data_IF_113449888770
#
_entry.id   IF_113449888770
#
_cell.length_a   1.000
_cell.length_b   1.000
_cell.length_c   1.000
_cell.angle_alpha   90.00
_cell.angle_beta   90.00
_cell.angle_gamma   90.00
#
_symmetry.space_group_name_H-M   'P 1'
#
loop_
_entity.id
_entity.type
_entity.pdbx_description
1 polymer ?
#
# COMPACT_ATOMS: atom_id res chain seq x y z
N UNK A 1 -11.62 8.66 -12.71
CA UNK A 1 -11.02 8.08 -12.55
C UNK A 1 -10.04 7.91 -11.40
N UNK A 2 -10.30 6.87 -10.19
CA UNK A 2 -9.86 6.94 -8.93
C UNK A 2 -7.95 6.89 -9.32
N UNK A 3 -7.49 8.23 -8.72
CA UNK A 3 -6.01 8.37 -8.45
C UNK A 3 -5.29 7.85 -7.70
N UNK A 4 -6.09 7.21 -6.75
CA UNK A 4 -5.74 6.84 -5.33
C UNK A 4 -4.69 5.49 -5.48
N UNK A 5 -3.43 5.87 -4.35
CA UNK A 5 -2.39 5.04 -4.57
C UNK A 5 -1.74 5.43 -2.63
N UNK A 6 -0.91 4.38 -2.61
CA UNK A 6 -0.15 4.02 -1.13
C UNK A 6 0.99 4.52 -1.75
N UNK A 7 1.11 5.27 -0.57
CA UNK A 7 2.98 5.51 -0.86
C UNK A 7 3.65 5.20 1.24
N UNK A 8 5.24 5.73 0.78
CA UNK A 8 5.69 4.87 2.17
C UNK A 8 6.63 5.82 2.29
N UNK A 9 6.96 6.53 3.25
CA UNK A 9 8.34 7.09 4.07
C UNK A 9 9.08 6.53 5.29
N UNK A 10 9.70 6.67 5.61
CA UNK A 10 10.50 6.17 7.05
C UNK A 10 11.53 7.38 8.05
N UNK A 11 11.43 6.52 8.94
CA UNK A 11 12.18 7.81 9.96
C UNK A 11 12.59 6.89 10.77
N UNK A 12 13.91 7.02 11.80
CA UNK A 12 14.23 6.84 12.84
C UNK A 12 14.12 7.26 14.00
N UNK A 13 13.13 8.99 14.32
CA UNK A 13 12.48 9.07 15.04
C UNK A 13 10.79 9.17 14.76
N UNK A 14 10.38 9.17 15.69
CA UNK A 14 8.93 8.76 15.48
C UNK A 14 7.89 10.19 15.00
N UNK A 15 8.46 11.70 15.59
CA UNK A 15 8.17 13.09 15.21
C UNK A 15 9.06 13.20 13.42
N UNK A 16 9.65 12.16 12.53
CA UNK A 16 10.44 12.68 11.82
C UNK A 16 11.17 13.23 11.85
N UNK A 17 12.20 13.16 10.77
CA UNK A 17 11.57 13.67 9.34
C UNK A 17 11.93 12.06 8.65
N UNK A 18 10.15 12.09 7.92
CA UNK A 18 10.52 10.77 7.14
C UNK A 18 10.38 11.26 6.02
N UNK A 19 11.51 10.37 5.23
CA UNK A 19 11.92 10.46 3.69
C UNK A 19 11.44 9.14 2.96
N UNK A 20 11.50 9.63 1.96
CA UNK A 20 11.11 8.20 0.43
C UNK A 20 12.83 7.69 0.45
N UNK A 21 12.59 6.77 -0.47
CA UNK A 21 13.67 5.98 -0.79
C UNK A 21 14.76 6.87 -1.39
N UNK A 22 14.35 7.50 -2.16
CA UNK A 22 15.44 8.67 -2.61
C UNK A 22 15.64 9.99 -1.88
N UNK A 23 15.27 9.61 -0.20
CA UNK A 23 15.51 10.44 0.62
C UNK A 23 15.21 11.78 0.72
N UNK A 24 13.81 12.05 -0.07
CA UNK A 24 13.35 12.98 -0.35
C UNK A 24 12.12 13.34 0.82
N UNK A 25 11.58 14.70 1.15
CA UNK A 25 11.10 14.57 2.50
C UNK A 25 9.24 14.81 2.54
N UNK A 26 8.55 13.50 3.07
CA UNK A 26 7.43 13.24 2.64
C UNK A 26 6.10 14.61 3.03
N UNK A 27 7.20 15.58 3.37
CA UNK A 27 6.70 17.07 4.19
C UNK A 27 5.93 17.87 2.63
N UNK A 28 7.18 17.34 1.79
CA UNK A 28 7.36 18.01 0.50
C UNK A 28 6.57 17.51 -0.74
N UNK A 29 5.57 16.69 -0.28
CA UNK A 29 4.96 15.35 -1.30
C UNK A 29 5.40 14.55 -1.95
N UNK A 30 6.71 13.89 -1.47
CA UNK A 30 7.41 12.82 -1.25
C UNK A 30 6.78 11.58 -1.39
N UNK A 31 7.20 10.69 -1.34
CA UNK A 31 6.78 9.19 -1.03
C UNK A 31 7.31 8.02 -2.00
N UNK A 32 7.74 6.93 -1.76
CA UNK A 32 8.31 5.65 -2.33
C UNK A 32 6.53 5.05 -2.52
N UNK A 33 6.82 5.10 -3.80
CA UNK A 33 5.59 4.41 -4.24
C UNK A 33 5.10 2.30 -4.16
N UNK A 34 4.03 2.16 -3.01
CA UNK A 34 4.07 0.97 -2.69
C UNK A 34 3.49 0.10 -3.67
N UNK A 35 1.62 0.48 -3.91
CA UNK A 35 0.89 0.30 -4.74
C UNK A 35 -0.15 1.13 -5.42
N UNK A 36 -0.02 1.03 -6.45
CA UNK A 36 -1.71 1.98 -7.24
C UNK A 36 -3.16 0.97 -8.27
N UNK A 37 -3.55 1.71 -8.77
CA UNK A 37 -4.59 0.62 -9.23
C UNK A 37 -3.63 0.25 -10.64
N UNK A 38 -4.21 -0.97 -10.62
CA UNK A 38 -4.18 -1.93 -11.96
C UNK A 38 -4.93 -1.99 -12.42
N UNK A 39 -4.97 -3.18 -13.81
CA UNK A 39 -6.56 -3.03 -14.76
C UNK A 39 -8.19 -3.78 -13.59
N UNK A 40 -7.55 -4.53 -12.76
CA UNK A 40 -8.52 -5.61 -12.23
C UNK A 40 -8.97 -4.15 -11.18
N UNK A 41 -7.84 -4.10 -9.89
CA UNK A 41 -7.94 -3.62 -8.86
C UNK A 41 -8.01 -1.90 -8.78
N UNK A 42 -8.90 -1.19 -8.35
CA UNK A 42 -8.68 0.28 -8.84
C UNK A 42 -9.23 1.19 -7.61
N UNK A 43 -8.57 2.42 -7.30
CA UNK A 43 -8.86 3.50 -5.99
C UNK A 43 -8.16 2.49 -4.99
N UNK A 44 -7.17 1.76 -4.92
CA UNK A 44 -6.06 1.21 -4.30
C UNK A 44 -5.81 2.13 -2.65
N UNK A 45 -6.16 1.93 -1.30
CA UNK A 45 -6.05 3.26 -0.50
C UNK A 45 -6.08 3.16 0.83
N UNK A 46 -6.61 4.04 1.96
CA UNK A 46 -6.71 3.75 3.12
C UNK A 46 -6.61 2.73 3.38
N UNK A 47 -5.05 2.23 4.04
CA UNK A 47 -4.73 1.25 3.83
C UNK A 47 -4.48 0.94 5.50
N UNK A 48 -3.68 -0.01 6.01
CA UNK A 48 -3.45 -0.65 7.45
C UNK A 48 -2.51 -1.88 7.48
N UNK A 49 -1.27 -1.75 7.81
CA UNK A 49 -0.57 -2.30 7.72
C UNK A 49 -0.64 -3.41 9.43
N UNK A 50 -0.33 -4.86 8.57
CA UNK A 50 -0.76 -6.10 9.76
C UNK A 50 1.02 -6.40 10.13
N UNK A 51 1.50 -6.81 11.66
CA UNK A 51 3.13 -7.69 11.51
C UNK A 51 2.57 -8.73 12.05
N UNK A 52 2.04 -10.16 11.58
CA UNK A 52 2.39 -11.31 12.43
C UNK A 52 3.50 -12.57 12.14
N UNK A 53 3.47 -13.30 12.76
CA UNK A 53 4.05 -14.42 13.71
C UNK A 53 4.52 -14.87 11.93
N UNK A 54 3.98 -15.07 11.43
CA UNK A 54 3.52 -15.72 9.22
C UNK A 54 4.40 -14.37 8.66
N UNK A 55 3.86 -12.93 9.00
CA UNK A 55 4.58 -12.28 8.26
C UNK A 55 3.77 -10.88 8.35
N UNK A 56 4.18 -10.14 7.22
CA UNK A 56 3.56 -8.59 7.05
C UNK A 56 2.52 -8.72 6.22
N UNK A 57 1.30 -7.53 6.50
CA UNK A 57 0.50 -7.89 5.69
C UNK A 57 0.17 -6.46 5.45
N UNK A 58 -0.15 -5.76 4.01
CA UNK A 58 -1.23 -4.78 3.59
C UNK A 58 -2.21 -5.07 3.72
N UNK A 59 -3.38 -4.00 4.21
CA UNK A 59 -4.51 -4.32 4.68
C UNK A 59 -5.38 -3.11 3.92
N UNK A 60 -5.96 -3.10 3.07
CA UNK A 60 -6.37 -1.94 1.99
C UNK A 60 -7.88 -2.24 1.30
N UNK A 61 -8.56 -0.45 1.56
CA UNK A 61 -9.77 -0.71 0.40
C UNK A 61 -9.22 -0.65 -0.79
N UNK A 62 -9.93 -0.93 -1.67
CA UNK A 62 -10.54 -0.97 -3.55
C UNK A 62 -11.74 -1.33 -4.33
N UNK A 63 -11.76 -1.13 -5.13
CA UNK A 63 -12.63 -1.42 -6.06
C UNK A 63 -12.06 -2.96 -6.97
N UNK A 64 -12.87 -3.93 -7.32
CA UNK A 64 -12.79 -4.40 -8.70
C UNK A 64 -13.92 -4.33 -9.81
N UNK A 65 -12.70 -4.17 -10.47
CA UNK A 65 -13.36 -3.72 -12.22
C UNK A 65 -14.28 -4.80 -12.67
N UNK A 66 -13.92 -6.22 -12.27
CA UNK A 66 -15.06 -7.12 -12.43
C UNK A 66 -16.12 -7.50 -12.06
N UNK A 67 -16.45 -6.69 -10.79
CA UNK A 67 -17.46 -6.33 -10.11
C UNK A 67 -17.85 -5.04 -9.82
N UNK A 68 -18.25 -4.21 -10.52
CA UNK A 68 -18.33 -3.03 -9.89
C UNK A 68 -19.39 -3.02 -9.02
N UNK A 69 -20.54 -3.46 -8.92
CA UNK A 69 -22.05 -3.90 -8.07
C UNK A 69 -21.58 -3.56 -6.24
N UNK A 70 -20.25 -4.94 -6.36
CA UNK A 70 -19.62 -4.79 -4.77
C UNK A 70 -19.27 -3.72 -3.72
N UNK A 71 -19.11 -2.32 -5.00
CA UNK A 71 -18.58 -1.16 -4.58
C UNK A 71 -17.24 -1.38 -3.95
N UNK A 72 -16.73 -0.71 -2.26
CA UNK A 72 -15.36 -0.95 -2.11
C UNK A 72 -15.54 -2.22 -0.87
N UNK A 73 -14.47 -2.76 -1.54
CA UNK A 73 -13.97 -4.27 -0.64
C UNK A 73 -12.56 -4.26 -0.30
N UNK A 74 -12.43 -5.21 0.95
CA UNK A 74 -11.10 -5.66 1.64
C UNK A 74 -10.27 -6.30 0.26
N UNK A 75 -9.12 -5.72 0.23
CA UNK A 75 -8.05 -6.74 -0.35
C UNK A 75 -6.67 -6.81 0.89
N UNK A 76 -6.46 -7.66 0.60
CA UNK A 76 -5.16 -8.35 1.69
C UNK A 76 -3.86 -9.18 1.13
N UNK A 77 -2.87 -8.11 1.09
CA UNK A 77 -1.77 -8.72 0.27
C UNK A 77 -0.37 -8.99 1.34
N UNK A 78 0.20 -10.00 0.73
CA UNK A 78 1.60 -10.01 1.29
C UNK A 78 2.39 -8.68 1.45
N UNK A 79 3.36 -8.56 2.43
CA UNK A 79 4.22 -7.32 2.41
C UNK A 79 5.72 -8.47 2.33
N UNK A 80 6.73 -7.82 1.27
CA UNK A 80 8.38 -8.20 1.48
C UNK A 80 9.11 -7.43 0.97
N UNK A 81 9.74 -7.02 2.06
CA UNK A 81 10.97 -6.04 2.27
C UNK A 81 12.07 -6.18 1.27
N UNK A 82 12.75 -5.03 0.83
CA UNK A 82 13.47 -5.34 -0.44
C UNK A 82 14.27 -3.96 0.20
N UNK A 83 15.71 -4.20 0.38
CA UNK A 83 16.16 -3.06 1.01
C UNK A 83 15.73 -1.97 2.05
N UNK A 84 14.78 -2.55 3.19
CA UNK A 84 14.57 -2.31 4.00
C UNK A 84 13.03 -1.13 3.16
N UNK A 85 12.51 -1.14 2.34
CA UNK A 85 11.25 -0.77 1.61
C UNK A 85 10.62 -2.17 1.44
N UNK A 86 9.22 -1.75 1.75
CA UNK A 86 7.94 -2.58 1.59
C UNK A 86 7.34 -3.15 0.11
N UNK A 87 7.80 -3.86 -0.33
CA UNK A 87 7.19 -4.35 -1.91
C UNK A 87 5.98 -5.08 -0.93
N UNK A 88 5.07 -4.92 -2.25
CA UNK A 88 3.38 -6.17 -2.30
C UNK A 88 3.42 -7.10 -3.02
N UNK A 89 2.92 -8.18 -2.76
CA UNK A 89 2.04 -8.96 -3.86
C UNK A 89 0.98 -9.22 -4.29
N UNK A 90 0.33 -10.20 -4.82
CA UNK A 90 -0.90 -10.66 -5.13
C UNK A 90 -1.76 -10.05 -4.31
N UNK A 91 -3.12 -9.86 -4.22
CA UNK A 91 -4.08 -10.05 -3.25
C UNK A 91 -4.30 -11.40 -2.76
N UNK A 92 -4.81 -12.07 -1.71
CA UNK A 92 -4.75 -13.15 -0.85
C UNK A 92 -6.38 -13.14 -0.92
N UNK A 93 -6.50 -13.10 -2.80
CA UNK A 93 -8.12 -13.47 -2.84
C UNK A 93 -8.71 -14.78 -2.89
N UNK A 94 -8.32 -15.76 -2.06
CA UNK A 94 -8.60 -17.18 -2.20
C UNK A 94 -9.60 -17.59 -1.05
N UNK A 95 -10.41 -18.33 -1.20
CA UNK A 95 -11.40 -19.30 -0.23
C UNK A 95 -10.64 -19.99 0.53
#
# INVERSE_FOLDING_TARGET
>A
QSTYNIRVGRSKAVLGPYLDREGRPMLEGHGTLVLESSQRWRGTGHNSFLSTPQGDWLVHACYDAQAPRQGRILNVRTVRWVEGWPTVGEPINRP
#
